data_IF_749414852783
#
_entry.id   IF_749414852783
#
_cell.length_a   1.000
_cell.length_b   1.000
_cell.length_c   1.000
_cell.angle_alpha   90.00
_cell.angle_beta   90.00
_cell.angle_gamma   90.00
#
_symmetry.space_group_name_H-M   'P 1'
#
loop_
_entity.id
_entity.type
_entity.pdbx_description
1 polymer ?
#
# COMPACT_ATOMS: atom_id res chain seq x y z
N UNK A 1 -3.25 -17.25 -25.20
CA UNK A 1 -2.46 -16.63 -24.65
C UNK A 1 -1.23 -17.58 -24.43
N UNK A 2 0.07 -16.95 -24.92
CA UNK A 2 1.42 -17.85 -25.00
C UNK A 2 1.70 -18.35 -23.38
N UNK A 3 2.55 -19.21 -23.08
CA UNK A 3 3.34 -19.28 -21.67
C UNK A 3 4.35 -18.43 -21.30
N UNK A 4 4.54 -17.42 -22.35
CA UNK A 4 5.81 -16.08 -21.79
C UNK A 4 4.55 -15.16 -21.24
N UNK A 5 3.34 -14.93 -21.78
CA UNK A 5 2.28 -14.05 -21.88
C UNK A 5 1.70 -14.45 -19.98
N UNK A 6 1.33 -15.49 -19.66
CA UNK A 6 0.84 -16.00 -18.76
C UNK A 6 1.90 -15.38 -17.35
N UNK A 7 3.36 -15.79 -17.89
CA UNK A 7 4.25 -15.53 -17.17
C UNK A 7 4.46 -14.26 -16.88
N UNK A 8 4.14 -13.03 -17.64
CA UNK A 8 4.32 -11.83 -17.67
C UNK A 8 3.41 -11.13 -16.66
N UNK A 9 2.07 -11.32 -17.22
CA UNK A 9 0.85 -11.22 -16.22
C UNK A 9 1.21 -11.32 -14.52
N UNK A 10 1.56 -12.84 -14.54
CA UNK A 10 1.81 -13.20 -12.82
C UNK A 10 3.04 -12.28 -12.57
N UNK A 11 4.22 -12.26 -13.22
CA UNK A 11 5.34 -11.51 -12.51
C UNK A 11 4.92 -10.02 -12.26
N UNK A 12 3.82 -9.14 -12.81
CA UNK A 12 3.22 -7.94 -12.91
C UNK A 12 2.54 -7.90 -11.61
N UNK A 13 1.40 -8.97 -11.65
CA UNK A 13 0.98 -9.27 -10.31
C UNK A 13 1.33 -9.01 -9.47
N UNK A 14 2.66 -10.02 -8.99
CA UNK A 14 3.51 -10.18 -7.93
C UNK A 14 4.16 -8.82 -7.29
N UNK A 15 4.67 -8.18 -8.43
CA UNK A 15 5.28 -6.65 -8.33
C UNK A 15 3.90 -6.02 -7.53
N UNK A 16 2.83 -6.18 -7.96
CA UNK A 16 1.57 -5.12 -8.17
C UNK A 16 1.32 -5.54 -6.19
N UNK A 17 1.28 -6.92 -6.37
CA UNK A 17 0.62 -7.38 -4.97
C UNK A 17 2.32 -6.59 -3.44
N UNK A 18 3.49 -6.65 -4.10
CA UNK A 18 4.64 -6.51 -3.12
C UNK A 18 4.53 -5.06 -3.23
N UNK A 19 4.06 -4.45 -3.83
CA UNK A 19 3.90 -2.28 -3.48
C UNK A 19 2.65 -2.52 -2.38
N UNK A 20 1.91 -2.68 -2.65
CA UNK A 20 0.85 -2.92 -1.77
C UNK A 20 0.89 -3.46 -0.18
N UNK A 21 1.83 -4.55 -0.43
CA UNK A 21 2.42 -5.08 1.02
C UNK A 21 3.32 -4.28 1.77
N UNK A 22 4.31 -3.09 1.13
CA UNK A 22 5.02 -2.35 1.76
C UNK A 22 4.23 -1.18 2.16
N UNK A 23 3.09 -0.31 1.20
CA UNK A 23 2.30 0.31 1.62
C UNK A 23 1.76 -0.38 2.68
N UNK A 24 0.82 -1.39 3.10
CA UNK A 24 0.34 -1.84 4.54
C UNK A 24 1.51 -1.72 5.72
N UNK A 25 2.52 -2.16 5.32
CA UNK A 25 3.63 -2.05 6.25
C UNK A 25 3.90 -0.93 6.89
N UNK A 26 4.31 0.18 5.88
CA UNK A 26 4.19 1.48 6.44
C UNK A 26 2.63 1.88 7.13
N UNK A 27 1.48 1.75 6.75
CA UNK A 27 0.55 2.02 7.51
C UNK A 27 1.20 1.71 8.84
N UNK A 28 1.14 0.03 9.05
CA UNK A 28 1.40 -0.16 10.50
C UNK A 28 2.58 0.12 11.10
N UNK A 29 3.25 1.00 10.77
CA UNK A 29 4.65 2.00 11.73
C UNK A 29 4.09 2.87 11.48
N UNK A 30 3.14 3.80 10.88
CA UNK A 30 2.91 5.03 10.92
C UNK A 30 1.18 4.88 12.08
N UNK A 31 0.64 3.96 12.56
CA UNK A 31 -0.23 3.53 13.55
C UNK A 31 0.48 3.78 14.90
N UNK A 32 1.64 2.63 14.54
CA UNK A 32 1.86 2.79 15.79
C UNK A 32 3.21 3.83 16.31
N UNK A 33 3.83 4.97 15.73
CA UNK A 33 3.97 6.16 15.69
C UNK A 33 3.02 6.68 16.26
N UNK A 34 1.88 7.24 16.07
CA UNK A 34 0.53 7.57 16.46
C UNK A 34 0.31 7.39 17.51
N UNK A 35 0.36 6.03 18.37
CA UNK A 35 0.46 5.40 19.65
C UNK A 35 0.83 5.85 20.39
N UNK A 36 2.19 6.29 19.64
CA UNK A 36 3.39 6.42 21.22
C UNK A 36 3.65 7.83 20.97
N UNK A 37 3.01 8.87 20.46
CA UNK A 37 3.43 10.39 20.00
C UNK A 37 1.93 10.84 21.10
N UNK A 38 2.64 11.53 22.15
CA UNK A 38 2.07 12.43 22.96
C UNK A 38 2.12 14.28 22.24
N UNK A 39 2.90 14.42 21.47
CA UNK A 39 3.03 15.78 20.96
C UNK A 39 1.95 16.06 20.21
N UNK A 40 1.43 16.74 20.15
CA UNK A 40 -0.15 17.39 18.96
C UNK A 40 0.53 17.63 18.43
N UNK A 41 1.59 18.47 17.48
CA UNK A 41 2.02 18.82 16.01
C UNK A 41 2.61 17.42 15.28
N UNK A 42 3.00 16.24 16.42
CA UNK A 42 3.49 15.16 16.19
C UNK A 42 2.08 14.32 15.57
N UNK A 43 1.15 14.34 16.36
CA UNK A 43 0.00 13.66 16.39
C UNK A 43 -0.57 14.28 14.79
N UNK A 44 -1.07 14.98 14.63
CA UNK A 44 -1.23 15.92 13.44
C UNK A 44 -0.50 15.21 12.18
N UNK A 45 0.77 15.52 11.91
CA UNK A 45 1.53 14.83 11.21
C UNK A 45 1.23 13.37 10.68
N UNK A 46 1.32 12.63 12.16
CA UNK A 46 0.91 11.47 11.99
C UNK A 46 -0.60 10.85 10.78
N UNK A 47 -1.50 11.48 11.35
CA UNK A 47 -2.88 11.79 10.73
C UNK A 47 -2.88 12.07 9.24
N UNK A 48 -2.09 12.79 8.56
CA UNK A 48 -1.72 13.37 7.47
C UNK A 48 -0.86 11.88 6.35
N UNK A 49 -0.16 11.57 7.57
CA UNK A 49 0.69 10.33 6.56
C UNK A 49 -0.12 8.50 6.42
N UNK A 50 -0.71 8.92 7.71
CA UNK A 50 -1.50 7.36 7.39
C UNK A 50 -2.62 7.89 6.62
N UNK A 51 -3.61 9.18 6.56
CA UNK A 51 -4.55 9.08 5.41
C UNK A 51 -3.72 9.34 3.79
N UNK A 52 -2.58 10.09 3.48
CA UNK A 52 -1.65 9.72 2.07
C UNK A 52 -1.48 8.28 2.13
N UNK A 53 -1.33 7.45 3.14
CA UNK A 53 -0.81 5.95 2.88
C UNK A 53 -2.38 5.48 2.79
N UNK A 54 -3.39 5.51 3.00
CA UNK A 54 -4.74 4.81 3.13
C UNK A 54 -4.75 5.41 1.55
N UNK A 55 -4.82 6.48 1.26
CA UNK A 55 -4.97 6.85 -0.20
C UNK A 55 -4.23 5.76 -1.56
N UNK A 56 -3.01 5.82 -1.06
CA UNK A 56 -2.10 4.64 -1.98
C UNK A 56 -2.72 3.74 -1.75
N UNK A 57 -2.63 2.91 -0.35
CA UNK A 57 -3.26 1.29 -0.31
C UNK A 57 -4.14 1.33 -1.26
N UNK A 58 -5.14 1.90 -1.16
CA UNK A 58 -6.76 1.91 -1.47
C UNK A 58 -6.55 1.94 -3.39
N UNK A 59 -5.68 2.99 -3.73
CA UNK A 59 -5.36 2.57 -5.26
C UNK A 59 -4.82 1.60 -5.52
N UNK A 60 -3.57 0.73 -4.84
CA UNK A 60 -2.65 -0.50 -5.16
C UNK A 60 -3.79 -1.15 -5.50
N UNK A 61 -4.48 -1.38 -4.57
CA UNK A 61 -5.74 -2.91 -4.58
C UNK A 61 -6.55 -2.57 -5.89
N UNK A 62 -7.52 -1.13 -5.76
CA UNK A 62 -7.70 -1.01 -7.15
C UNK A 62 -6.89 -1.45 -8.19
N UNK A 63 -5.94 -1.15 -8.60
CA UNK A 63 -4.75 -1.60 -9.65
C UNK A 63 -4.73 -2.78 -9.67
N UNK A 64 -4.85 -3.72 -8.83
CA UNK A 64 -4.64 -5.22 -8.42
C UNK A 64 -5.58 -5.69 -9.10
N UNK A 65 -7.41 -5.27 -8.58
CA UNK A 65 -8.05 -5.75 -9.32
C UNK A 65 -8.74 -5.83 -10.59
N UNK A 66 -8.19 -4.32 -11.14
CA UNK A 66 -8.35 -4.35 -12.50
C UNK A 66 -6.72 -5.24 -13.60
N UNK A 67 -5.77 -5.16 -13.05
CA UNK A 67 -4.85 -6.25 -13.73
C UNK A 67 -5.64 -7.59 -13.76
N UNK A 68 -6.66 -7.91 -13.26
CA UNK A 68 -7.41 -9.78 -13.00
C UNK A 68 -8.33 -9.73 -13.35
N UNK A 69 -9.17 -8.64 -13.68
CA UNK A 69 -10.65 -8.00 -14.16
C UNK A 69 -10.33 -7.72 -16.04
#
# INVERSE_FOLDING_TARGET
>A
MTKKEAKALKAEYNKRVKEMKVIRSQLHCAYAAFDSVTDPDMMDACIFEISALKSRYNYAVANIKNLIQ
#
